data_IF_321277609570
#
_entry.id   IF_321277609570
#
_cell.length_a   1.000
_cell.length_b   1.000
_cell.length_c   1.000
_cell.angle_alpha   90.00
_cell.angle_beta   90.00
_cell.angle_gamma   90.00
#
_symmetry.space_group_name_H-M   'P 1'
#
loop_
_entity.id
_entity.type
_entity.pdbx_description
1 polymer ?
#
# COMPACT_ATOMS: atom_id res chain seq x y z
N UNK A 1 -13.84 8.94 23.12
CA UNK A 1 -12.70 8.15 22.38
C UNK A 1 -13.29 7.69 21.86
N UNK A 2 -12.65 7.47 20.41
CA UNK A 2 -13.68 6.20 19.48
C UNK A 2 -12.80 5.03 20.27
N UNK A 3 -14.06 4.34 19.85
CA UNK A 3 -13.49 2.81 20.05
C UNK A 3 -12.51 1.93 19.15
N UNK A 4 -11.64 1.33 19.43
CA UNK A 4 -10.85 0.67 18.61
C UNK A 4 -11.13 -0.57 17.84
N UNK A 5 -11.10 -0.49 16.89
CA UNK A 5 -11.69 -1.30 15.77
C UNK A 5 -11.62 -2.75 16.11
N UNK A 6 -12.00 -4.02 16.15
CA UNK A 6 -11.37 -5.31 16.27
C UNK A 6 -10.75 -6.20 15.30
N UNK A 7 -10.63 -5.51 14.20
CA UNK A 7 -9.85 -5.32 13.41
C UNK A 7 -7.93 -5.60 14.19
N UNK A 8 -7.74 -4.18 15.10
CA UNK A 8 -6.65 -4.32 15.71
C UNK A 8 -5.90 -5.36 16.45
N UNK A 9 -7.38 -6.05 17.08
CA UNK A 9 -6.65 -7.27 17.94
C UNK A 9 -6.26 -8.09 17.55
N UNK A 10 -5.80 -8.37 16.28
CA UNK A 10 -5.13 -9.29 15.85
C UNK A 10 -3.53 -9.10 15.74
N UNK A 11 -3.23 -8.23 15.90
CA UNK A 11 -1.61 -7.57 15.64
C UNK A 11 -1.35 -7.16 16.98
N UNK A 12 -0.10 -7.60 17.22
CA UNK A 12 0.83 -7.64 18.79
C UNK A 12 1.52 -5.89 18.31
N UNK A 13 2.24 -5.81 17.10
CA UNK A 13 2.34 -4.53 16.75
C UNK A 13 1.66 -3.65 15.50
N UNK A 14 2.04 -2.28 15.61
CA UNK A 14 1.53 -1.60 14.60
C UNK A 14 2.17 -0.53 14.24
N UNK A 15 2.61 -0.58 13.34
CA UNK A 15 4.23 0.92 12.56
C UNK A 15 3.66 0.86 11.63
N UNK A 16 4.22 2.75 11.48
CA UNK A 16 4.10 3.61 10.56
C UNK A 16 5.23 4.20 10.05
N UNK A 17 5.43 3.50 9.01
CA UNK A 17 6.93 4.30 8.09
C UNK A 17 6.16 5.79 7.37
N UNK A 18 7.56 6.61 8.16
CA UNK A 18 7.12 7.52 8.09
C UNK A 18 8.73 8.18 7.72
N UNK A 19 8.93 9.10 6.59
CA UNK A 19 9.96 10.13 6.78
C UNK A 19 10.89 11.19 7.88
N UNK A 20 11.65 10.67 8.55
CA UNK A 20 11.44 12.34 9.78
C UNK A 20 11.14 13.35 9.43
N UNK A 21 12.02 13.64 7.40
CA UNK A 21 11.43 14.89 7.18
C UNK A 21 9.87 15.54 7.33
N UNK A 22 9.07 14.32 7.03
CA UNK A 22 7.91 14.20 6.55
C UNK A 22 7.14 14.27 7.97
N UNK A 23 7.47 15.47 8.32
CA UNK A 23 6.39 16.14 10.00
C UNK A 23 4.70 16.31 9.29
N UNK A 24 4.46 17.17 8.10
CA UNK A 24 3.58 16.73 7.92
C UNK A 24 2.64 15.73 7.56
N UNK A 25 3.17 14.98 6.83
CA UNK A 25 2.20 13.87 6.91
C UNK A 25 2.45 12.75 8.13
N UNK A 26 3.04 12.87 9.19
CA UNK A 26 3.18 12.78 10.95
C UNK A 26 1.97 12.76 11.56
N UNK A 27 1.77 14.59 11.30
CA UNK A 27 0.86 14.53 11.74
C UNK A 27 -1.08 14.09 11.48
N UNK A 28 -1.03 14.31 9.82
CA UNK A 28 -1.82 13.59 9.23
C UNK A 28 -2.46 12.60 9.76
N UNK A 29 -1.06 11.52 9.42
CA UNK A 29 -1.44 10.10 10.31
C UNK A 29 -1.57 10.28 11.90
N UNK A 30 -1.23 10.85 12.53
CA UNK A 30 -2.02 11.19 14.14
C UNK A 30 -3.13 11.30 14.11
N UNK A 31 -3.71 12.01 13.17
CA UNK A 31 -5.35 12.64 13.00
C UNK A 31 -6.02 11.20 12.61
N UNK A 32 -5.39 10.46 11.74
CA UNK A 32 -5.84 9.27 11.45
C UNK A 32 -5.97 7.72 12.33
N UNK A 33 -4.89 7.99 12.96
CA UNK A 33 -4.81 6.95 14.18
C UNK A 33 -5.60 7.30 15.32
N UNK A 34 -6.33 8.76 15.61
CA UNK A 34 -7.04 9.21 16.77
C UNK A 34 -8.07 9.24 16.47
N UNK A 35 -8.72 8.84 14.95
CA UNK A 35 -10.40 8.84 14.70
C UNK A 35 -10.46 7.22 14.13
N UNK A 36 -9.80 5.98 15.08
CA UNK A 36 -10.24 4.93 15.40
C UNK A 36 -9.43 4.26 16.67
N UNK A 37 -9.24 5.82 17.57
CA UNK A 37 -8.66 5.19 18.82
C UNK A 37 -7.31 4.56 19.13
N UNK A 38 -6.48 4.52 17.99
CA UNK A 38 -5.20 4.12 17.89
C UNK A 38 -4.25 5.16 18.51
N UNK A 39 -3.97 6.31 18.92
CA UNK A 39 -3.77 7.64 19.25
C UNK A 39 -2.37 6.94 20.03
N UNK A 40 -2.83 6.77 21.46
CA UNK A 40 -2.56 5.97 22.26
C UNK A 40 -2.63 4.57 22.80
N UNK A 41 -2.38 4.12 21.55
CA UNK A 41 -1.80 2.20 22.33
C UNK A 41 -1.01 2.20 21.39
N UNK A 42 -0.48 1.30 23.19
CA UNK A 42 1.21 1.39 23.66
C UNK A 42 1.70 -0.07 22.34
N UNK A 43 1.04 -0.03 21.31
CA UNK A 43 1.22 -1.51 20.13
C UNK A 43 1.80 0.12 18.68
N UNK A 44 0.99 0.91 18.85
CA UNK A 44 1.39 1.81 17.42
C UNK A 44 2.91 2.41 17.77
N UNK A 45 3.64 2.39 17.07
CA UNK A 45 4.88 3.46 16.95
C UNK A 45 4.84 3.26 15.39
N UNK A 46 5.84 4.97 15.52
CA UNK A 46 6.49 5.59 14.24
C UNK A 46 7.98 4.69 13.93
N UNK A 47 7.83 4.42 12.56
CA UNK A 47 9.07 3.62 12.27
C UNK A 47 9.73 4.89 11.46
N UNK A 48 10.85 5.69 11.70
CA UNK A 48 11.86 6.15 10.82
C UNK A 48 11.88 5.64 9.85
N UNK A 49 11.73 5.77 8.52
CA UNK A 49 11.89 5.17 7.07
C UNK A 49 13.35 5.36 6.59
N UNK A 50 13.18 4.26 5.93
CA UNK A 50 14.52 4.12 5.43
C UNK A 50 15.31 5.17 4.46
N UNK A 51 16.26 6.08 4.53
CA UNK A 51 16.61 6.84 3.23
C UNK A 51 17.72 6.42 2.84
N UNK A 52 18.19 5.72 1.56
CA UNK A 52 18.99 5.08 1.22
C UNK A 52 19.77 6.53 0.02
N UNK A 53 21.09 5.94 -0.12
CA UNK A 53 21.78 6.63 -0.78
C UNK A 53 22.00 6.46 -2.46
N UNK A 54 21.57 5.04 -2.86
CA UNK A 54 21.50 5.15 -4.18
C UNK A 54 20.00 3.67 -4.27
N UNK A 55 19.62 3.32 -5.81
CA UNK A 55 18.86 2.76 -6.38
C UNK A 55 19.03 1.35 -5.81
N UNK A 56 19.79 0.99 -5.32
CA UNK A 56 20.08 -0.70 -5.06
C UNK A 56 19.78 -1.23 -6.68
N UNK A 57 18.97 -2.48 -6.42
CA UNK A 57 18.50 -3.12 -7.86
C UNK A 57 17.08 -2.79 -8.01
N UNK A 58 16.60 -1.65 -7.80
CA UNK A 58 15.54 -0.64 -7.86
C UNK A 58 15.92 0.45 -9.12
N UNK A 59 14.52 0.71 -9.54
CA UNK A 59 14.83 1.88 -10.54
C UNK A 59 15.18 3.34 -9.85
N UNK A 60 14.43 3.48 -8.00
CA UNK A 60 14.78 4.79 -7.60
C UNK A 60 15.28 4.29 -5.76
N UNK A 61 15.94 5.71 -6.10
CA UNK A 61 16.56 5.37 -4.39
C UNK A 61 14.81 5.69 -3.41
N UNK A 62 14.20 5.99 -3.27
CA UNK A 62 12.69 6.05 -2.83
C UNK A 62 12.03 4.64 -2.91
N UNK A 63 12.39 4.09 -3.61
CA UNK A 63 12.05 2.54 -3.80
C UNK A 63 12.71 1.24 -3.31
N UNK A 64 14.21 1.61 -3.00
CA UNK A 64 14.82 0.83 -2.38
C UNK A 64 15.18 1.53 -0.56
N UNK A 65 14.18 2.88 -0.06
CA UNK A 65 14.35 3.24 0.95
C UNK A 65 13.15 2.73 1.39
N UNK A 66 11.72 2.11 0.43
CA UNK A 66 10.46 1.79 1.23
C UNK A 66 10.51 0.15 1.53
N UNK A 67 11.53 -0.46 0.61
CA UNK A 67 11.68 -2.03 0.70
C UNK A 67 12.86 -2.22 1.35
N UNK A 68 13.36 -1.73 2.27
CA UNK A 68 14.37 -1.61 3.36
C UNK A 68 13.40 -1.63 4.84
N UNK A 69 12.91 -0.40 4.64
CA UNK A 69 11.98 0.02 5.88
C UNK A 69 10.67 -1.54 5.54
N UNK A 70 10.18 -1.59 4.92
CA UNK A 70 9.36 -3.25 5.03
C UNK A 70 9.92 -4.11 5.94
N UNK A 71 11.42 -5.01 4.66
CA UNK A 71 11.96 -5.63 5.24
C UNK A 71 12.54 -5.45 6.71
N UNK A 72 13.25 -4.53 7.08
CA UNK A 72 13.41 -4.44 8.65
C UNK A 72 12.48 -4.57 9.35
N UNK A 73 10.83 -4.03 9.07
CA UNK A 73 9.91 -4.20 10.10
C UNK A 73 9.83 -5.79 10.21
N UNK A 74 9.25 -6.11 8.94
CA UNK A 74 8.95 -7.64 8.79
C UNK A 74 10.15 -8.89 9.92
N UNK A 75 11.66 -8.01 9.58
CA UNK A 75 12.52 -9.03 10.24
C UNK A 75 12.36 -8.87 11.77
N UNK A 76 12.03 -7.78 12.35
CA UNK A 76 11.89 -7.60 13.33
C UNK A 76 10.86 -7.94 14.38
N UNK A 77 9.62 -8.18 13.22
CA UNK A 77 8.19 -8.72 13.62
C UNK A 77 8.77 -10.45 13.64
N UNK A 78 9.18 -10.96 13.03
CA UNK A 78 9.68 -12.16 12.68
C UNK A 78 10.98 -13.29 13.80
N UNK A 79 11.59 -12.01 14.22
CA UNK A 79 12.45 -12.13 15.55
C UNK A 79 11.62 -12.42 16.92
N UNK A 80 11.09 -11.35 17.18
CA UNK A 80 10.15 -11.56 17.77
C UNK A 80 8.58 -12.18 18.23
N UNK A 81 8.83 -13.19 17.55
CA UNK A 81 7.60 -14.15 16.71
C UNK A 81 6.64 -13.26 16.68
N UNK A 82 6.25 -12.07 16.50
CA UNK A 82 5.16 -11.27 16.31
C UNK A 82 4.77 -10.74 15.63
N UNK A 83 3.09 -10.59 15.10
CA UNK A 83 2.11 -10.14 14.21
C UNK A 83 2.50 -8.69 14.03
N UNK A 84 2.32 -8.49 12.69
CA UNK A 84 2.67 -6.81 12.19
C UNK A 84 1.53 -6.35 11.62
N UNK A 85 1.40 -5.47 12.02
CA UNK A 85 0.49 -4.26 10.81
C UNK A 85 1.09 -3.04 10.70
N UNK A 86 1.45 -3.05 9.56
CA UNK A 86 2.40 -1.76 8.92
C UNK A 86 1.45 -0.72 7.77
N UNK A 87 1.28 0.24 8.23
CA UNK A 87 0.73 1.71 7.32
C UNK A 87 2.35 2.36 7.21
N UNK A 88 1.96 2.61 5.92
CA UNK A 88 2.75 4.10 4.76
C UNK A 88 2.13 5.58 5.54
N UNK A 89 2.82 6.36 5.55
CA UNK A 89 2.09 7.55 6.43
C UNK A 89 1.19 8.69 5.55
N UNK A 90 1.02 7.75 4.28
CA UNK A 90 -0.26 8.72 3.19
C UNK A 90 -1.44 7.65 3.14
N UNK A 91 -1.83 6.86 4.33
CA UNK A 91 -2.71 6.10 4.55
C UNK A 91 -3.80 7.05 4.86
N UNK A 92 -4.97 6.90 3.79
CA UNK A 92 -6.32 7.59 4.67
C UNK A 92 -7.57 6.53 5.44
N UNK A 93 -7.82 6.61 6.75
CA UNK A 93 -8.75 5.77 7.14
C UNK A 93 -9.72 5.80 6.50
N UNK A 94 -10.63 4.31 6.01
CA UNK A 94 -12.09 4.62 6.42
C UNK A 94 -12.62 3.83 7.38
N UNK A 95 -12.73 4.77 8.86
CA UNK A 95 -13.04 4.50 9.84
C UNK A 95 -14.54 3.55 9.86
N UNK A 96 -15.48 4.17 9.69
CA UNK A 96 -16.59 3.34 9.12
C UNK A 96 -16.56 2.04 8.81
N UNK A 97 -15.58 1.76 7.97
CA UNK A 97 -15.32 0.06 7.32
C UNK A 97 -14.56 -0.34 8.38
N UNK A 98 -13.59 0.39 9.27
CA UNK A 98 -12.68 -0.25 9.91
C UNK A 98 -13.46 -1.14 11.22
N UNK A 99 -14.58 -0.14 11.32
CA UNK A 99 -15.19 -0.56 12.85
C UNK A 99 -16.07 -1.58 12.51
N UNK A 100 -16.25 -1.70 11.56
CA UNK A 100 -17.15 -3.46 10.78
C UNK A 100 -16.69 -4.69 10.49
N UNK A 101 -15.25 -4.46 10.29
CA UNK A 101 -14.39 -5.33 9.95
C UNK A 101 -13.61 -6.38 10.73
N UNK A 102 -13.61 -7.49 11.00
CA UNK A 102 -13.05 -8.28 11.44
C UNK A 102 -12.16 -9.27 10.29
N UNK A 103 -11.20 -10.01 11.12
CA UNK A 103 -10.21 -10.68 10.07
C UNK A 103 -10.81 -11.85 10.85
N UNK A 104 -10.76 -12.67 9.53
CA UNK A 104 -10.98 -14.17 9.75
C UNK A 104 -10.14 -15.01 10.66
N UNK A 105 -10.78 -16.23 11.01
CA UNK A 105 -9.96 -16.87 12.67
C UNK A 105 -8.51 -17.40 11.59
N UNK A 106 -8.67 -17.70 10.20
CA UNK A 106 -7.55 -18.31 9.96
C UNK A 106 -7.04 -17.13 8.75
N UNK A 107 -5.86 -16.16 8.35
CA UNK A 107 -5.15 -15.65 7.74
C UNK A 107 -3.17 -15.29 8.09
N UNK A 108 -2.87 -15.00 6.96
CA UNK A 108 -1.52 -15.09 6.87
C UNK A 108 -1.23 -13.73 6.79
N UNK A 109 -1.42 -12.90 5.41
CA UNK A 109 -1.48 -11.88 4.90
C UNK A 109 -2.84 -11.01 4.97
N UNK A 110 -2.92 -9.73 5.43
CA UNK A 110 -3.93 -8.88 5.01
C UNK A 110 -3.82 -7.65 4.45
N UNK A 111 -4.36 -7.53 3.19
CA UNK A 111 -3.89 -5.85 2.85
C UNK A 111 -5.64 -5.17 2.91
N UNK A 112 -5.26 -4.89 3.83
CA UNK A 112 -6.35 -3.24 4.05
C UNK A 112 -6.75 -2.57 3.36
N UNK A 113 -5.93 -2.13 2.42
CA UNK A 113 -5.90 -1.06 1.25
C UNK A 113 -5.25 -1.49 -0.01
N UNK A 114 -6.08 -1.72 -1.03
CA UNK A 114 -4.97 -1.96 -2.60
C UNK A 114 -5.55 -2.14 -3.70
N UNK A 115 -4.96 -2.12 -4.97
CA UNK A 115 -5.43 -2.32 -6.43
C UNK A 115 -5.18 -3.99 -6.84
N UNK A 116 -5.76 -4.08 -7.19
CA UNK A 116 -6.14 -5.53 -7.87
C UNK A 116 -5.68 -5.28 -9.65
N UNK A 117 -5.18 -6.68 -10.20
CA UNK A 117 -5.11 -6.16 -11.60
C UNK A 117 -6.15 -6.93 -12.19
N UNK A 118 -7.24 -7.66 -11.41
CA UNK A 118 -8.42 -8.42 -11.79
C UNK A 118 -8.95 -8.67 -10.53
N UNK A 119 -10.21 -7.49 -10.37
CA UNK A 119 -11.10 -7.31 -8.87
C UNK A 119 -11.72 -8.51 -8.62
N UNK A 120 -12.31 -9.08 -9.91
CA UNK A 120 -13.10 -10.41 -9.31
C UNK A 120 -12.58 -11.76 -9.15
N UNK A 121 -11.04 -11.34 -9.17
CA UNK A 121 -9.83 -12.73 -8.92
C UNK A 121 -9.12 -12.29 -8.09
N UNK A 122 -8.92 -12.16 -7.11
CA UNK A 122 -8.35 -11.58 -5.81
C UNK A 122 -7.11 -12.48 -5.47
N UNK A 123 -7.76 -13.67 -5.77
CA UNK A 123 -6.12 -14.72 -5.26
C UNK A 123 -5.53 -14.99 -6.49
N UNK A 124 -5.88 -15.05 -7.66
CA UNK A 124 -4.79 -14.68 -8.74
C UNK A 124 -4.38 -13.57 -9.17
N UNK A 125 -4.84 -12.22 -8.76
CA UNK A 125 -4.55 -11.23 -9.34
C UNK A 125 -3.02 -10.21 -8.54
N UNK A 126 -2.88 -9.81 -9.20
CA UNK A 126 -1.36 -9.01 -8.74
C UNK A 126 -2.03 -7.29 -7.66
N UNK A 127 -1.75 -7.60 -6.81
CA UNK A 127 -1.96 -6.75 -5.31
C UNK A 127 -1.34 -6.08 -5.77
N UNK A 128 -1.60 -4.58 -5.58
CA UNK A 128 -0.54 -3.76 -5.33
C UNK A 128 -1.24 -2.68 -4.18
N UNK A 129 -0.38 -2.82 -2.70
CA UNK A 129 -1.00 -1.37 -1.39
C UNK A 129 -0.31 -2.15 -0.33
N UNK A 130 0.98 -1.98 -0.54
CA UNK A 130 1.94 -1.66 0.45
C UNK A 130 1.69 -0.73 1.61
N UNK A 131 0.53 0.08 1.30
CA UNK A 131 0.27 1.28 2.30
C UNK A 131 -0.56 0.75 3.24
N UNK A 132 -1.15 -0.19 3.39
CA UNK A 132 -1.92 -0.81 4.53
C UNK A 132 -1.90 -2.13 4.49
N UNK A 133 -0.60 -3.09 5.08
CA UNK A 133 -0.51 -4.25 5.58
C UNK A 133 -0.47 -5.06 6.76
N UNK A 134 -1.04 -6.05 6.92
CA UNK A 134 -0.71 -6.75 7.87
C UNK A 134 0.00 -8.15 7.61
N UNK A 135 0.50 -8.48 8.54
CA UNK A 135 1.56 -10.27 8.63
C UNK A 135 1.16 -11.07 9.78
N UNK A 136 0.55 -12.45 9.45
CA UNK A 136 0.76 -13.26 10.76
C UNK A 136 2.22 -13.24 11.16
N UNK A 137 2.32 -13.97 12.09
CA UNK A 137 4.16 -14.00 13.17
C UNK A 137 4.69 -15.17 12.19
N UNK A 138 3.77 -15.98 11.45
CA UNK A 138 4.03 -17.00 10.05
C UNK A 138 4.90 -16.24 9.00
N UNK A 139 3.24 -15.59 8.52
CA UNK A 139 3.98 -14.93 7.31
C UNK A 139 4.91 -13.22 7.59
N UNK A 140 5.20 -12.77 8.49
CA UNK A 140 6.55 -12.16 8.58
C UNK A 140 7.61 -12.62 8.39
N UNK A 141 8.07 -13.98 9.02
CA UNK A 141 9.06 -15.10 8.62
C UNK A 141 9.10 -15.06 7.36
N UNK A 142 8.27 -15.49 7.14
CA UNK A 142 8.16 -16.00 5.66
C UNK A 142 8.69 -14.42 4.44
N UNK A 143 8.22 -13.77 4.89
CA UNK A 143 7.92 -12.58 4.44
C UNK A 143 9.49 -11.95 4.44
N UNK A 144 10.30 -11.67 5.35
CA UNK A 144 11.60 -11.59 5.55
C UNK A 144 12.67 -12.66 5.06
N UNK A 145 12.27 -13.45 5.04
CA UNK A 145 13.40 -14.61 4.38
C UNK A 145 13.11 -14.33 2.90
N UNK A 146 11.95 -14.44 2.15
CA UNK A 146 12.16 -14.21 1.02
C UNK A 146 12.40 -12.91 0.40
N UNK A 147 12.25 -11.83 1.39
CA UNK A 147 12.71 -10.38 1.00
C UNK A 147 14.17 -10.17 0.67
N UNK A 148 14.69 -11.17 1.71
CA UNK A 148 15.92 -10.75 2.30
C UNK A 148 16.96 -11.87 0.75
N UNK A 149 16.31 -12.66 0.47
CA UNK A 149 16.71 -12.98 -1.13
C UNK A 149 16.57 -12.94 -2.07
N UNK A 150 15.15 -11.89 -2.08
CA UNK A 150 15.03 -11.29 -3.37
C UNK A 150 16.16 -9.96 -3.49
N UNK A 151 17.09 -9.66 -2.51
CA UNK A 151 18.08 -8.86 -3.14
C UNK A 151 19.26 -9.25 -3.67
N UNK A 152 19.34 -10.87 -3.37
CA UNK A 152 20.24 -11.38 -4.25
C UNK A 152 20.33 -11.29 -5.95
N UNK A 153 21.78 -11.16 -6.52
CA UNK A 153 22.02 -11.10 -7.72
C UNK A 153 21.16 -12.24 -8.71
N UNK A 154 21.47 -13.23 -7.54
CA UNK A 154 21.10 -14.99 -8.53
C UNK A 154 19.31 -15.23 -8.10
N UNK A 155 18.61 -14.23 -7.51
CA UNK A 155 16.95 -14.34 -7.15
C UNK A 155 16.56 -14.98 -8.25
N UNK A 156 15.89 -15.96 -8.10
CA UNK A 156 15.00 -16.15 -9.55
C UNK A 156 13.98 -15.14 -9.63
N UNK A 157 13.73 -15.02 -11.39
CA UNK A 157 12.49 -13.73 -11.96
C UNK A 157 11.08 -15.09 -11.56
N UNK A 158 10.03 -13.58 -11.31
CA UNK A 158 8.96 -14.21 -11.56
C UNK A 158 8.57 -14.53 -12.92
N UNK A 159 8.19 -15.76 -13.18
CA UNK A 159 8.05 -16.30 -14.42
C UNK A 159 6.72 -15.40 -15.20
N UNK A 160 5.65 -15.23 -14.34
CA UNK A 160 4.76 -14.10 -15.16
C UNK A 160 5.00 -12.74 -15.91
N UNK A 161 6.07 -12.14 -14.43
CA UNK A 161 6.66 -10.85 -14.72
C UNK A 161 7.82 -10.77 -15.83
N UNK A 162 8.36 -12.18 -15.81
CA UNK A 162 9.60 -11.98 -17.25
C UNK A 162 9.16 -12.43 -18.52
N UNK A 163 7.28 -12.60 -18.81
CA UNK A 163 6.75 -12.85 -19.56
C UNK A 163 6.02 -11.41 -19.90
N UNK A 164 6.48 -10.23 -19.70
CA UNK A 164 5.34 -9.57 -20.01
C UNK A 164 5.93 -8.25 -20.07
N UNK A 165 5.67 -7.86 -21.72
CA UNK A 165 6.55 -6.87 -22.61
C UNK A 165 7.29 -5.29 -21.96
N UNK A 166 8.77 -5.87 -22.01
CA UNK A 166 9.42 -4.67 -21.94
C UNK A 166 9.98 -4.75 -19.84
N UNK A 167 9.63 -5.60 -19.49
CA UNK A 167 10.26 -6.53 -18.48
C UNK A 167 11.68 -6.46 -18.41
N UNK A 168 12.52 -5.78 -17.85
CA UNK A 168 13.94 -5.55 -17.75
C UNK A 168 14.03 -6.44 -16.55
N UNK A 169 15.17 -7.51 -16.59
CA UNK A 169 15.29 -8.33 -15.72
C UNK A 169 16.36 -7.42 -14.61
N UNK A 170 17.23 -6.44 -15.02
CA UNK A 170 18.13 -6.03 -14.71
C UNK A 170 17.32 -4.81 -13.02
N UNK A 171 16.28 -4.85 -13.32
CA UNK A 171 15.75 -3.90 -12.75
C UNK A 171 14.37 -4.35 -11.69
N UNK A 172 14.41 -4.83 -10.22
CA UNK A 172 14.25 -5.63 -9.78
C UNK A 172 12.46 -4.51 -8.87
N UNK A 173 11.02 -4.82 -9.34
CA UNK A 173 9.72 -4.31 -8.88
C UNK A 173 10.05 -3.57 -7.51
N UNK A 174 9.57 -2.85 -7.20
CA UNK A 174 9.75 -1.98 -5.73
C UNK A 174 8.42 -3.05 -4.67
N UNK A 175 8.52 -2.52 -3.59
CA UNK A 175 8.29 -3.63 -2.75
C UNK A 175 6.51 -4.09 -2.85
N UNK A 176 6.05 -3.38 -3.77
CA UNK A 176 4.79 -3.56 -3.83
C UNK A 176 4.54 -4.95 -5.13
N UNK A 177 5.74 -5.20 -5.68
CA UNK A 177 5.52 -6.36 -6.41
C UNK A 177 6.44 -7.22 -6.24
N UNK A 178 7.18 -7.07 -5.05
CA UNK A 178 7.98 -7.95 -4.42
C UNK A 178 6.98 -9.36 -3.65
N UNK A 179 6.20 -8.13 -3.08
CA UNK A 179 4.87 -9.10 -2.49
C UNK A 179 4.17 -9.85 -3.77
N UNK A 180 3.60 -9.41 -5.05
CA UNK A 180 3.11 -10.24 -5.62
C UNK A 180 4.08 -11.47 -5.71
N UNK A 181 5.00 -11.37 -6.30
CA UNK A 181 6.44 -12.60 -6.65
C UNK A 181 6.31 -13.29 -5.38
N UNK A 182 6.17 -13.07 -3.95
CA UNK A 182 5.73 -13.96 -2.87
C UNK A 182 5.02 -14.42 -3.08
N UNK A 183 3.73 -13.74 -2.66
CA UNK A 183 2.11 -14.51 -2.88
C UNK A 183 2.08 -15.60 -3.65
N UNK A 184 2.76 -15.19 -5.12
CA UNK A 184 2.80 -16.48 -5.91
C UNK A 184 4.06 -17.52 -5.89
N UNK A 185 4.76 -17.63 -5.05
CA UNK A 185 5.85 -18.31 -4.50
C UNK A 185 5.56 -19.00 -3.32
N UNK A 186 4.43 -18.36 -2.63
CA UNK A 186 4.08 -18.90 -1.36
C UNK A 186 2.28 -19.36 -1.41
N UNK A 187 1.68 -19.55 -2.18
CA UNK A 187 0.34 -19.95 -2.03
C UNK A 187 -0.35 -20.78 -1.57
N UNK A 188 0.34 -21.25 0.00
CA UNK A 188 -0.30 -21.45 0.90
C UNK A 188 -0.44 -20.60 1.96
N UNK A 189 0.17 -19.32 2.22
CA UNK A 189 -0.50 -18.30 2.46
C UNK A 189 -1.72 -17.87 2.33
N UNK A 190 -2.55 -18.00 3.75
CA UNK A 190 -4.09 -17.31 3.06
C UNK A 190 -3.96 -15.63 3.25
N UNK A 191 -4.23 -14.87 2.37
CA UNK A 191 -4.18 -13.58 2.10
C UNK A 191 -5.58 -13.16 2.13
N UNK A 192 -6.32 -12.29 2.81
CA UNK A 192 -7.32 -11.84 3.10
C UNK A 192 -6.99 -10.29 2.56
N UNK A 193 -8.48 -9.73 2.27
CA UNK A 193 -8.86 -8.43 1.14
C UNK A 193 -9.49 -7.94 2.07
N UNK A 194 -9.37 -6.60 2.31
CA UNK A 194 -10.15 -5.63 2.95
C UNK A 194 -10.32 -3.88 1.99
N UNK A 195 -11.09 -2.97 1.47
CA UNK A 195 -10.93 -1.76 1.80
C UNK A 195 -11.16 -1.10 2.60
N UNK A 196 -10.06 -0.83 3.80
CA UNK A 196 -10.08 -0.84 5.11
C UNK A 196 -9.27 1.19 5.28
N UNK A 197 -8.43 1.36 4.07
CA UNK A 197 -7.45 2.64 3.96
C UNK A 197 -7.38 2.84 2.41
N UNK A 198 -7.28 4.15 2.13
CA UNK A 198 -6.63 4.68 0.67
C UNK A 198 -5.43 5.27 0.60
N UNK A 199 -5.02 5.63 -0.34
CA UNK A 199 -3.46 5.77 -0.39
C UNK A 199 -3.63 7.14 -0.82
N UNK A 200 -3.29 8.38 0.02
CA UNK A 200 -3.47 9.67 0.14
C UNK A 200 -2.56 10.21 -1.33
N UNK A 201 -3.11 11.27 -2.66
CA UNK A 201 -2.95 11.53 -3.32
C UNK A 201 -1.84 12.68 -2.60
N UNK A 202 -0.59 12.64 -2.84
CA UNK A 202 0.38 14.04 -1.74
C UNK A 202 1.59 14.02 -3.02
N UNK A 203 2.42 15.01 -2.92
CA UNK A 203 4.01 14.97 -3.48
C UNK A 203 4.96 13.42 -3.13
N UNK A 204 4.86 12.94 -3.93
CA UNK A 204 5.81 11.54 -3.44
C UNK A 204 7.11 11.76 -3.36
N UNK A 205 7.60 11.48 -2.32
CA UNK A 205 9.41 11.58 -2.55
C UNK A 205 9.84 10.14 -2.87
N UNK A 206 8.88 8.94 -3.26
CA UNK A 206 9.69 8.10 -3.76
C UNK A 206 9.58 7.90 -5.21
N UNK A 207 9.04 8.95 -6.08
CA UNK A 207 8.98 9.40 -7.44
C UNK A 207 7.87 10.24 -8.25
N UNK A 208 7.96 10.65 -9.51
CA UNK A 208 6.81 10.89 -10.11
C UNK A 208 5.93 9.96 -10.79
N UNK A 209 4.86 10.24 -10.39
CA UNK A 209 3.80 9.57 -10.85
C UNK A 209 3.33 8.71 -12.47
N UNK A 210 4.31 10.04 -13.31
CA UNK A 210 4.56 8.89 -14.67
C UNK A 210 5.25 8.07 -15.09
N UNK A 211 6.14 7.49 -14.47
CA UNK A 211 6.45 5.89 -14.37
C UNK A 211 5.81 4.99 -14.26
N UNK A 212 4.78 5.06 -13.35
CA UNK A 212 3.70 4.02 -13.09
C UNK A 212 2.79 4.28 -13.55
N UNK A 213 2.40 5.14 -14.42
CA UNK A 213 1.84 5.27 -16.00
C UNK A 213 1.85 4.99 -16.83
N UNK A 214 3.10 4.75 -17.63
CA UNK A 214 3.75 3.80 -18.43
C UNK A 214 3.84 2.52 -18.12
N UNK A 215 3.47 1.95 -16.77
CA UNK A 215 3.05 -0.01 -16.97
C UNK A 215 1.56 -0.04 -17.28
N UNK A 216 1.21 -0.85 -18.57
CA UNK A 216 -0.31 -0.33 -18.96
C UNK A 216 -1.18 -1.00 -18.10
N UNK A 217 -0.57 -2.16 -17.11
CA UNK A 217 -1.49 -2.71 -16.01
C UNK A 217 -1.20 -1.34 -14.71
N UNK A 218 -0.51 -1.04 -14.32
CA UNK A 218 -1.00 -0.04 -13.35
C UNK A 218 -1.60 1.43 -13.87
N UNK A 219 -1.51 1.81 -14.89
CA UNK A 219 -2.39 2.97 -15.17
C UNK A 219 -4.15 3.23 -15.18
N UNK A 220 -4.54 1.58 -15.79
CA UNK A 220 -5.84 1.11 -15.51
C UNK A 220 -6.61 1.14 -14.11
N UNK A 221 -5.41 -0.05 -13.35
CA UNK A 221 -5.70 0.23 -11.58
C UNK A 221 -5.70 1.24 -10.69
N UNK A 222 -4.87 2.30 -11.46
CA UNK A 222 -4.67 3.81 -10.94
C UNK A 222 -6.13 4.08 -11.01
N UNK A 223 -6.49 4.26 -12.15
CA UNK A 223 -8.11 4.52 -12.19
C UNK A 223 -8.94 4.17 -11.78
N UNK A 224 -8.97 2.52 -11.20
CA UNK A 224 -10.17 1.50 -10.79
C UNK A 224 -10.09 2.51 -8.75
N UNK A 225 -8.58 2.31 -8.43
CA UNK A 225 -8.91 2.98 -7.44
C UNK A 225 -9.13 4.29 -7.07
N UNK A 226 -9.02 5.07 -7.82
CA UNK A 226 -9.24 6.71 -7.54
C UNK A 226 -11.26 6.63 -7.79
N UNK A 227 -11.41 5.86 -8.56
CA UNK A 227 -13.01 5.75 -8.65
C UNK A 227 -13.65 5.01 -7.36
N UNK A 228 -13.08 4.20 -6.64
CA UNK A 228 -13.80 3.30 -5.68
C UNK A 228 -13.49 4.36 -4.30
N UNK A 229 -12.14 4.90 -3.95
CA UNK A 229 -11.90 6.19 -3.44
C UNK A 229 -13.05 7.00 -3.65
N UNK A 230 -13.37 7.60 -4.73
CA UNK A 230 -13.88 9.15 -4.44
C UNK A 230 -15.71 8.33 -4.46
N UNK A 231 -15.79 7.36 -4.89
CA UNK A 231 -17.09 6.68 -4.62
C UNK A 231 -17.50 6.54 -2.71
N UNK A 232 -16.09 6.01 -2.13
CA UNK A 232 -16.57 5.65 -0.80
C UNK A 232 -16.19 6.76 0.33
N UNK A 233 -15.75 7.86 -0.37
CA UNK A 233 -14.82 9.06 0.87
C UNK A 233 -16.14 10.11 0.53
N UNK A 234 -17.20 10.12 -0.47
CA UNK A 234 -18.02 11.11 -0.40
C UNK A 234 -17.95 11.79 -1.19
N UNK A 235 -16.29 12.45 -1.59
CA UNK A 235 -15.77 13.26 -2.35
C UNK A 235 -16.40 13.25 -4.42
N UNK A 236 -17.78 12.94 -4.46
CA UNK A 236 -18.15 13.13 -5.94
C UNK A 236 -17.63 14.46 -6.23
N UNK A 237 -16.87 14.68 -7.18
CA UNK A 237 -16.90 15.50 -7.77
C UNK A 237 -18.05 16.14 -8.45
N UNK A 238 -18.30 17.31 -7.78
CA UNK A 238 -19.68 17.83 -8.35
C UNK A 238 -18.79 18.61 -9.68
N UNK A 239 -18.82 17.68 -10.80
CA UNK A 239 -18.19 18.43 -12.17
C UNK A 239 -19.70 19.20 -12.21
N UNK A 240 -19.07 20.27 -11.62
CA UNK A 240 -19.82 22.43 -12.13
C UNK A 240 -19.80 21.62 -13.67
N UNK A 241 -20.79 21.49 -14.52
CA UNK A 241 -20.85 21.70 -15.66
C UNK A 241 -21.71 23.61 -15.11
N UNK A 242 -20.11 24.34 -16.02
CA UNK A 242 -20.10 25.24 -16.33
C UNK A 242 -21.21 25.65 -17.73
N UNK A 243 -22.51 26.03 -17.47
CA UNK A 243 -23.16 26.61 -18.17
C UNK A 243 -22.81 27.45 -18.93
N UNK A 244 -21.58 27.47 -20.59
CA UNK A 244 -21.14 28.36 -20.82
C UNK A 244 -22.69 28.77 -21.34
N UNK A 245 -23.05 29.53 -21.67
CA UNK A 245 -24.38 30.67 -21.82
C UNK A 245 -23.62 31.29 -23.32
N UNK A 246 -24.36 30.54 -24.66
CA UNK A 246 -24.19 30.83 -25.90
C UNK A 246 -25.28 31.99 -26.22
N UNK A 247 -25.12 33.32 -26.04
CA UNK A 247 -26.26 34.29 -26.17
C UNK A 247 -26.26 34.22 -27.56
N UNK A 248 -27.58 34.76 -27.99
CA UNK A 248 -27.74 35.08 -29.34
C UNK A 248 -26.88 36.15 -30.03
N UNK A 249 -26.12 35.07 -31.38
CA UNK A 249 -25.55 36.56 -32.22
C UNK A 249 -26.57 37.82 -32.84
N UNK A 250 -25.51 38.86 -32.41
CA UNK A 250 -26.53 39.98 -32.91
C UNK A 250 -26.40 39.98 -34.52
N UNK A 251 -27.01 40.15 -35.39
CA UNK A 251 -26.92 40.51 -37.02
C UNK A 251 -26.84 41.58 -36.57
N UNK A 252 -26.17 42.54 -37.38
CA UNK A 252 -26.15 43.79 -37.98
C UNK A 252 -25.57 44.22 -38.76
N UNK A 253 -26.40 44.92 -39.73
CA UNK A 253 -26.23 45.55 -41.09
C UNK A 253 -24.83 46.09 -41.18
#
# INVERSE_FOLDING_TARGET
MAEIPALFAAFDQIRIVNLASRTDRRAEMERELASVGLRDDPRVAFFPAISCEDSGPFLRKGSNGAFQSHLTLLRGAAEAGQSILIFQDDCDFLAAEMAKYTLPDRWDIFYGGYVASDPDNLATSDIIGAHFMGFSPQAAKTAAEYLTRYLEPDFPLDAQAAAKPGFDPAIRPPIDGAFVWMRRAHPELVTCFAMLGVQRRSRTDIGDQRVWDQIPVVRTLAGIARRIRDKLTGRATEMREENVDFGPGKTGQ
#
